data_IF_475127574010
#
_entry.id   IF_475127574010
#
_cell.length_a   1.000
_cell.length_b   1.000
_cell.length_c   1.000
_cell.angle_alpha   90.00
_cell.angle_beta   90.00
_cell.angle_gamma   90.00
#
_symmetry.space_group_name_H-M   'P 1'
#
loop_
_entity.id
_entity.type
_entity.pdbx_description
1 polymer ?
#
# COMPACT_ATOMS: atom_id res chain seq x y z
N UNK A 1 4.08 21.08 -39.50
CA UNK A 1 2.68 21.28 -38.81
C UNK A 1 2.62 19.93 -38.24
N UNK A 2 2.66 19.52 -36.82
CA UNK A 2 2.34 18.65 -36.24
C UNK A 2 1.57 18.60 -35.52
N UNK A 3 0.67 17.98 -35.58
CA UNK A 3 -0.70 17.70 -34.85
C UNK A 3 -0.31 17.06 -33.41
N UNK A 4 -0.62 18.17 -32.74
CA UNK A 4 -0.77 17.53 -31.38
C UNK A 4 -1.71 16.93 -30.91
N UNK A 5 -2.20 15.86 -30.85
CA UNK A 5 -3.35 14.72 -30.19
C UNK A 5 -3.34 15.28 -29.38
N UNK A 6 -4.45 15.68 -28.56
CA UNK A 6 -4.93 16.18 -27.04
C UNK A 6 -5.63 14.88 -27.16
N UNK A 7 -4.77 14.21 -25.82
CA UNK A 7 -5.72 12.87 -25.35
C UNK A 7 -6.60 12.94 -24.18
N UNK A 8 -6.77 14.00 -23.95
CA UNK A 8 -7.48 14.73 -22.55
C UNK A 8 -9.30 14.55 -22.85
N UNK A 9 -9.20 14.41 -24.07
CA UNK A 9 -10.83 13.95 -23.95
C UNK A 9 -11.44 12.57 -24.64
N UNK A 10 -10.44 11.54 -25.32
CA UNK A 10 -10.77 10.42 -24.85
C UNK A 10 -11.06 9.12 -23.64
N UNK A 11 -9.96 9.74 -22.76
CA UNK A 11 -10.28 8.80 -21.26
C UNK A 11 -11.08 9.30 -20.44
N UNK A 12 -11.85 10.21 -20.66
CA UNK A 12 -12.94 10.40 -19.57
C UNK A 12 -14.10 9.59 -19.73
N UNK A 13 -14.28 8.90 -20.40
CA UNK A 13 -15.43 7.74 -21.32
C UNK A 13 -15.25 6.75 -20.06
N UNK A 14 -14.14 6.05 -20.00
CA UNK A 14 -13.55 4.68 -19.30
C UNK A 14 -13.09 4.45 -17.98
N UNK A 15 -12.23 5.76 -17.43
CA UNK A 15 -11.72 6.12 -16.13
C UNK A 15 -13.07 6.35 -14.92
N UNK A 16 -14.35 5.29 -14.87
CA UNK A 16 -14.72 5.50 -14.27
C UNK A 16 -14.00 4.61 -12.56
N UNK A 17 -13.23 5.41 -12.00
CA UNK A 17 -12.55 4.98 -11.17
C UNK A 17 -14.17 4.00 -10.20
N UNK A 18 -14.27 2.91 -9.86
CA UNK A 18 -15.33 2.65 -9.26
C UNK A 18 -14.62 2.81 -7.49
N UNK A 19 -15.80 3.95 -7.06
CA UNK A 19 -15.56 4.57 -5.42
C UNK A 19 -15.42 2.62 -4.64
N UNK A 20 -14.03 2.43 -4.08
CA UNK A 20 -13.56 1.10 -3.36
C UNK A 20 -14.60 1.45 -2.17
N UNK A 21 -16.34 0.50 -2.25
CA UNK A 21 -17.08 0.38 -1.38
C UNK A 21 -16.81 -0.20 -0.57
N UNK A 22 -16.12 0.18 0.87
CA UNK A 22 -15.70 -0.76 1.98
C UNK A 22 -16.92 -0.96 2.72
N UNK A 23 -17.76 -2.29 2.74
CA UNK A 23 -19.01 -2.54 3.55
C UNK A 23 -18.38 -2.72 4.74
N UNK A 24 -19.31 -2.04 5.71
CA UNK A 24 -18.97 -2.34 7.28
C UNK A 24 -20.25 -3.15 7.55
N UNK A 25 -20.19 -4.45 7.74
CA UNK A 25 -20.97 -5.39 7.65
C UNK A 25 -21.10 -5.90 9.29
N UNK A 26 -22.36 -5.99 9.68
CA UNK A 26 -22.79 -6.48 11.02
C UNK A 26 -22.40 -7.97 11.13
N UNK A 27 -21.69 -8.04 12.02
CA UNK A 27 -20.73 -9.93 12.71
C UNK A 27 -21.75 -10.54 12.90
N UNK A 28 -22.74 -10.59 13.20
CA UNK A 28 -24.25 -11.53 13.45
C UNK A 28 -23.78 -12.43 12.02
N UNK A 29 -23.82 -13.48 11.92
CA UNK A 29 -23.87 -14.66 10.99
C UNK A 29 -22.56 -14.89 9.78
N UNK A 30 -21.58 -13.99 10.02
CA UNK A 30 -20.53 -13.75 9.35
C UNK A 30 -19.41 -15.03 9.28
N UNK A 31 -18.74 -16.03 8.33
CA UNK A 31 -17.79 -16.72 8.66
C UNK A 31 -16.54 -15.93 8.74
N UNK A 32 -15.91 -15.59 9.52
CA UNK A 32 -14.43 -14.84 9.11
C UNK A 32 -13.23 -15.88 8.32
N UNK A 33 -12.37 -15.87 7.74
CA UNK A 33 -11.38 -16.53 6.97
C UNK A 33 -10.00 -16.56 8.00
N UNK A 34 -10.03 -15.52 8.95
CA UNK A 34 -8.81 -15.48 9.49
C UNK A 34 -9.28 -15.24 11.02
N UNK A 35 -8.82 -15.99 11.88
CA UNK A 35 -8.80 -16.06 13.26
C UNK A 35 -8.43 -14.71 14.16
N UNK A 36 -7.62 -13.94 13.88
CA UNK A 36 -7.29 -12.71 14.45
C UNK A 36 -8.56 -11.82 13.84
N UNK A 37 -8.76 -11.17 12.26
CA UNK A 37 -9.75 -10.52 12.59
C UNK A 37 -11.63 -10.67 12.64
N UNK A 38 -11.49 -12.31 12.88
CA UNK A 38 -12.46 -12.37 13.98
C UNK A 38 -12.44 -12.10 15.56
N UNK A 39 -11.31 -12.09 16.03
CA UNK A 39 -11.10 -11.65 17.28
C UNK A 39 -11.37 -10.19 17.11
N UNK A 40 -10.87 -9.45 16.30
CA UNK A 40 -10.62 -7.82 16.15
C UNK A 40 -12.38 -7.63 16.17
N UNK A 41 -12.96 -8.01 15.24
CA UNK A 41 -14.23 -8.09 14.93
C UNK A 41 -15.43 -8.21 16.04
N UNK A 42 -15.10 -9.04 16.69
CA UNK A 42 -15.86 -9.31 18.14
C UNK A 42 -15.22 -8.68 19.40
N UNK A 43 -14.71 -8.13 19.28
CA UNK A 43 -14.33 -7.38 20.34
C UNK A 43 -14.41 -5.91 21.15
N UNK A 44 -15.05 -5.85 21.92
CA UNK A 44 -15.15 -4.28 22.23
C UNK A 44 -13.90 -2.92 21.58
N UNK A 45 -13.92 -1.73 21.51
CA UNK A 45 -13.64 -0.96 20.75
C UNK A 45 -11.88 -1.09 21.68
N UNK A 46 -11.75 -0.73 22.33
CA UNK A 46 -10.82 -0.64 23.46
C UNK A 46 -9.62 -2.00 23.08
N UNK A 47 -10.21 -3.35 23.11
CA UNK A 47 -9.52 -4.59 23.38
C UNK A 47 -9.35 -4.42 21.70
N UNK A 48 -10.15 -4.43 20.64
CA UNK A 48 -10.02 -4.53 19.39
C UNK A 48 -8.92 -3.59 19.23
N UNK A 49 -8.25 -2.67 19.33
CA UNK A 49 -7.62 -1.35 19.33
C UNK A 49 -6.21 -2.43 19.90
N UNK A 50 -6.03 -3.05 21.31
CA UNK A 50 -5.23 -3.57 21.63
C UNK A 50 -4.72 -5.10 21.10
N UNK A 51 -5.59 -5.76 20.42
CA UNK A 51 -5.11 -6.86 19.18
C UNK A 51 -4.46 -6.38 18.48
N UNK A 52 -4.82 -5.41 17.87
CA UNK A 52 -4.06 -4.02 16.35
C UNK A 52 -2.78 -3.96 16.81
N UNK A 53 -2.80 -3.45 18.11
CA UNK A 53 -1.41 -2.49 18.06
C UNK A 53 -0.49 -4.16 18.52
N UNK A 54 -1.00 -5.01 19.17
CA UNK A 54 -0.46 -6.57 19.31
C UNK A 54 0.08 -6.96 18.55
N UNK A 55 -0.59 -6.99 17.14
CA UNK A 55 0.24 -7.50 15.95
C UNK A 55 1.72 -7.77 15.65
N UNK A 56 1.91 -5.79 15.84
CA UNK A 56 2.95 -5.23 15.66
C UNK A 56 4.19 -5.56 16.64
N UNK A 57 3.97 -6.39 17.61
CA UNK A 57 5.20 -6.55 18.69
C UNK A 57 6.42 -7.12 18.23
N UNK A 58 6.16 -8.54 17.09
CA UNK A 58 7.08 -9.07 16.55
C UNK A 58 7.93 -8.79 15.70
N UNK A 59 7.32 -7.24 15.44
CA UNK A 59 8.50 -6.55 14.00
C UNK A 59 9.96 -6.31 14.78
N UNK A 60 10.93 -6.65 13.76
CA UNK A 60 12.23 -6.46 14.00
C UNK A 60 13.08 -5.61 13.24
N UNK A 61 13.04 -5.46 12.18
CA UNK A 61 13.78 -4.49 10.96
C UNK A 61 13.40 -3.13 11.30
N UNK A 62 14.66 -2.50 10.62
CA UNK A 62 14.45 -1.00 11.28
C UNK A 62 13.49 -0.09 10.29
N UNK A 63 13.31 -0.62 8.91
CA UNK A 63 12.32 -0.15 8.14
C UNK A 63 11.03 -0.33 8.99
N UNK A 64 10.46 -1.51 8.96
CA UNK A 64 9.05 -2.24 9.67
C UNK A 64 9.00 -1.64 11.21
N UNK A 65 9.59 -1.41 11.98
CA UNK A 65 9.99 -0.61 13.27
C UNK A 65 9.19 1.01 12.60
N UNK A 66 9.83 1.79 12.35
CA UNK A 66 9.26 2.87 12.22
C UNK A 66 8.28 3.54 11.60
N UNK A 67 7.85 1.96 10.84
CA UNK A 67 6.19 1.64 10.42
C UNK A 67 5.09 1.45 11.14
N UNK A 68 5.68 0.53 11.90
CA UNK A 68 4.80 0.17 13.13
C UNK A 68 4.45 1.80 14.20
N UNK A 69 5.66 2.23 14.49
CA UNK A 69 6.08 3.38 15.63
C UNK A 69 4.79 4.44 15.22
N UNK A 70 5.12 4.87 13.83
CA UNK A 70 4.31 5.48 13.28
C UNK A 70 2.56 5.22 13.02
N UNK A 71 2.14 3.99 13.15
CA UNK A 71 0.77 3.52 12.91
C UNK A 71 0.62 3.55 14.01
N UNK A 72 1.54 3.20 15.46
CA UNK A 72 0.79 3.20 16.39
C UNK A 72 1.03 4.79 17.37
N UNK A 73 1.61 5.80 16.70
CA UNK A 73 1.23 7.02 16.92
C UNK A 73 -0.19 7.68 16.66
N UNK A 74 -0.90 6.67 15.78
CA UNK A 74 -2.09 7.49 15.55
C UNK A 74 -3.37 7.33 16.28
N UNK A 75 -3.92 8.21 16.46
CA UNK A 75 -5.33 8.50 17.41
C UNK A 75 -6.20 7.36 17.07
N UNK A 76 -6.44 6.54 17.18
CA UNK A 76 -7.09 5.16 16.74
C UNK A 76 -8.22 5.54 17.45
N UNK A 77 -9.30 5.69 17.24
CA UNK A 77 -10.56 5.44 17.68
C UNK A 77 -11.71 4.61 17.86
N UNK A 78 -11.46 3.73 16.52
CA UNK A 78 -12.32 2.61 16.29
C UNK A 78 -11.56 1.82 15.73
N UNK A 79 -11.27 0.44 15.76
CA UNK A 79 -10.99 -0.51 14.66
C UNK A 79 -12.42 -1.50 14.37
N UNK A 80 -12.60 -1.47 13.00
CA UNK A 80 -13.76 -1.85 12.65
C UNK A 80 -13.36 -2.83 11.27
N UNK A 81 -14.30 -3.89 11.31
CA UNK A 81 -14.58 -5.23 10.48
C UNK A 81 -15.24 -4.73 9.28
N UNK A 82 -13.78 -4.82 8.21
CA UNK A 82 -14.29 -4.52 6.37
C UNK A 82 -14.57 -5.52 5.44
N UNK A 83 -15.13 -5.18 4.62
CA UNK A 83 -15.04 -5.96 3.50
C UNK A 83 -14.57 -5.51 1.98
N UNK A 84 -14.41 -5.87 1.25
CA UNK A 84 -13.91 -5.72 -0.48
C UNK A 84 -14.47 -6.91 -0.93
N UNK A 85 -15.30 -7.20 -1.96
CA UNK A 85 -15.77 -7.89 -2.49
C UNK A 85 -15.51 -9.49 -1.80
N UNK A 86 -14.48 -10.49 -1.93
CA UNK A 86 -13.92 -11.31 -1.48
C UNK A 86 -12.61 -11.13 0.15
N UNK A 87 -12.36 -10.02 -0.18
CA UNK A 87 -11.34 -9.49 0.66
C UNK A 87 -11.66 -9.12 2.27
N UNK A 88 -11.26 -9.63 3.24
CA UNK A 88 -11.50 -9.54 4.56
C UNK A 88 -10.22 -8.46 5.06
N UNK A 89 -10.64 -7.45 5.92
CA UNK A 89 -9.55 -6.54 6.85
C UNK A 89 -10.46 -5.58 8.41
N UNK A 90 -9.14 -5.21 8.51
CA UNK A 90 -9.48 -4.40 10.18
C UNK A 90 -8.92 -2.97 9.44
N UNK A 91 -10.27 -2.39 9.02
CA UNK A 91 -9.99 -0.68 8.78
C UNK A 91 -9.75 -0.29 10.23
N UNK A 92 -8.64 0.94 10.41
CA UNK A 92 -8.80 1.53 11.62
C UNK A 92 -8.81 3.08 11.59
N UNK A 93 -10.38 3.92 12.30
CA UNK A 93 -10.74 4.47 12.47
C UNK A 93 -10.49 5.80 12.84
N UNK A 94 -9.86 7.11 12.28
CA UNK A 94 -9.30 8.62 13.38
C UNK A 94 -10.12 8.89 13.49
N UNK A 95 -9.82 10.42 14.80
CA UNK A 95 -10.96 11.04 15.37
C UNK A 95 -11.27 12.25 14.19
N UNK A 96 -12.42 12.18 13.70
CA UNK A 96 -13.45 13.15 13.08
C UNK A 96 -13.67 12.72 11.73
N UNK A 97 -13.20 10.94 11.80
CA UNK A 97 -13.91 10.46 10.59
C UNK A 97 -15.04 9.44 10.77
N UNK A 98 -15.73 9.36 9.30
CA UNK A 98 -16.72 8.38 9.44
C UNK A 98 -16.07 6.99 9.12
N UNK A 99 -17.28 6.37 9.57
CA UNK A 99 -17.57 4.90 8.78
C UNK A 99 -17.35 4.14 7.75
N UNK A 100 -17.82 5.09 6.51
CA UNK A 100 -18.09 5.42 5.24
C UNK A 100 -16.83 6.18 4.70
N UNK A 101 -16.86 6.51 5.12
CA UNK A 101 -15.24 7.87 4.30
C UNK A 101 -14.00 7.31 4.83
N UNK A 102 -13.92 6.35 4.04
CA UNK A 102 -12.42 5.29 3.49
C UNK A 102 -11.11 5.57 4.20
N UNK A 103 -11.48 6.61 5.13
CA UNK A 103 -9.78 7.15 5.46
C UNK A 103 -9.08 5.98 6.64
N UNK A 104 -9.64 4.62 6.22
CA UNK A 104 -9.27 3.28 7.34
C UNK A 104 -7.53 3.04 6.45
N UNK A 105 -6.58 2.79 7.59
CA UNK A 105 -5.27 1.61 7.49
C UNK A 105 -6.43 0.76 7.57
N UNK A 106 -6.27 -0.31 6.25
CA UNK A 106 -6.67 -1.50 6.08
C UNK A 106 -5.26 -2.50 6.94
N UNK A 107 -5.58 -3.43 7.32
CA UNK A 107 -5.08 -4.63 7.58
C UNK A 107 -5.43 -5.90 7.55
N UNK A 108 -4.99 -6.52 6.28
CA UNK A 108 -5.69 -7.83 5.65
C UNK A 108 -5.33 -9.01 6.14
N UNK A 109 -5.64 -10.08 5.88
CA UNK A 109 -5.34 -11.18 6.97
C UNK A 109 -3.79 -11.62 7.02
N UNK A 110 -2.99 -11.81 8.02
CA UNK A 110 -2.16 -12.89 8.36
C UNK A 110 -1.77 -13.56 7.43
N UNK A 111 -0.77 -12.96 5.98
CA UNK A 111 -0.06 -13.89 4.71
C UNK A 111 0.81 -15.37 5.80
N UNK A 112 1.05 -16.48 5.51
CA UNK A 112 1.74 -17.19 6.10
C UNK A 112 3.41 -16.48 5.18
N UNK A 113 4.38 -16.69 6.39
CA UNK A 113 5.92 -15.69 5.91
C UNK A 113 6.34 -17.02 4.94
N UNK A 114 6.27 -18.66 5.22
CA UNK A 114 7.08 -19.02 4.24
C UNK A 114 6.42 -18.81 2.73
N UNK A 115 5.55 -18.97 2.94
CA UNK A 115 4.73 -19.20 1.46
C UNK A 115 4.57 -17.40 1.18
N UNK A 116 4.42 -16.54 1.93
CA UNK A 116 5.10 -14.98 1.06
C UNK A 116 6.96 -14.98 0.86
N UNK A 117 7.60 -16.07 1.30
CA UNK A 117 9.12 -15.80 1.19
C UNK A 117 8.94 -17.04 -0.11
N UNK A 118 8.56 -17.61 -0.69
CA UNK A 118 8.30 -18.41 -1.25
C UNK A 118 8.17 -17.68 -2.96
N UNK A 119 6.90 -16.68 -2.40
CA UNK A 119 6.36 -15.76 -3.51
C UNK A 119 7.37 -14.85 -3.88
N UNK A 120 7.98 -14.19 -3.08
CA UNK A 120 8.96 -12.96 -3.29
C UNK A 120 10.02 -14.24 -3.97
N UNK A 121 10.52 -15.33 -3.63
CA UNK A 121 11.52 -15.55 -4.12
C UNK A 121 11.57 -16.23 -5.63
N UNK A 122 10.11 -16.72 -6.01
CA UNK A 122 10.01 -17.10 -7.25
C UNK A 122 9.87 -15.92 -8.40
N UNK A 123 9.89 -14.46 -7.54
CA UNK A 123 10.04 -13.08 -8.21
C UNK A 123 11.98 -12.86 -7.98
N UNK A 124 12.30 -13.66 -8.06
CA UNK A 124 13.76 -13.09 -7.87
C UNK A 124 14.35 -12.39 -6.58
N UNK A 125 13.36 -12.87 -5.73
CA UNK A 125 13.69 -11.53 -4.34
C UNK A 125 14.07 -12.29 -3.53
N UNK A 126 15.13 -13.30 -3.24
CA UNK A 126 15.22 -14.66 -2.42
C UNK A 126 16.42 -13.88 -0.81
N UNK A 127 17.10 -12.73 -0.57
CA UNK A 127 18.02 -12.65 0.79
C UNK A 127 17.64 -10.66 0.95
N UNK A 128 16.12 -10.33 1.23
CA UNK A 128 15.44 -9.48 1.64
C UNK A 128 14.25 -9.41 2.45
N UNK A 129 14.97 -9.86 3.68
CA UNK A 129 14.40 -9.80 4.99
C UNK A 129 13.58 -8.27 5.53
N UNK A 130 14.17 -7.52 5.16
CA UNK A 130 13.42 -5.96 5.14
C UNK A 130 12.11 -6.26 4.43
N UNK A 131 12.00 -6.45 3.00
CA UNK A 131 10.87 -6.39 2.59
C UNK A 131 9.91 -7.57 2.93
N UNK A 132 10.78 -8.46 2.99
CA UNK A 132 9.35 -9.85 3.88
C UNK A 132 8.97 -9.76 5.12
N UNK A 133 9.55 -8.88 5.99
CA UNK A 133 8.91 -8.30 7.37
C UNK A 133 7.92 -6.91 6.80
N UNK A 134 8.46 -6.54 5.82
CA UNK A 134 7.47 -5.12 5.27
C UNK A 134 6.10 -5.75 4.84
N UNK A 135 5.98 -6.80 4.19
CA UNK A 135 4.93 -7.04 3.46
C UNK A 135 3.97 -8.28 3.84
N UNK A 136 4.70 -8.46 5.00
CA UNK A 136 3.93 -9.35 5.95
C UNK A 136 3.17 -8.40 6.90
N UNK A 137 3.66 -7.60 7.22
CA UNK A 137 3.23 -6.68 8.55
C UNK A 137 1.98 -5.42 7.62
N UNK A 138 2.88 -4.76 6.63
CA UNK A 138 1.97 -3.55 6.19
C UNK A 138 1.69 -3.61 4.68
N UNK A 139 1.25 -4.74 4.36
CA UNK A 139 0.48 -5.10 3.04
C UNK A 139 -0.79 -4.64 3.34
N UNK A 140 -1.41 -3.98 2.34
CA UNK A 140 -3.02 -3.45 2.08
C UNK A 140 -3.41 -2.16 2.82
N UNK A 141 -2.48 -1.86 3.54
CA UNK A 141 -2.65 -0.31 4.18
C UNK A 141 -2.86 0.80 2.59
N UNK A 142 -4.51 1.08 3.11
CA UNK A 142 -5.04 2.07 2.16
C UNK A 142 -5.33 3.06 2.68
N UNK A 143 -5.00 4.42 2.19
CA UNK A 143 -5.80 5.93 3.26
C UNK A 143 -6.09 7.00 2.15
N UNK A 144 -7.19 7.77 2.62
CA UNK A 144 -8.05 8.29 1.91
C UNK A 144 -7.48 10.00 3.07
N UNK A 145 -8.25 11.36 2.58
CA UNK A 145 -8.63 11.42 1.60
C UNK A 145 -7.59 11.40 0.49
N UNK A 146 -7.85 11.18 -0.87
CA UNK A 146 -7.82 11.20 -2.03
C UNK A 146 -6.36 10.87 -2.37
N UNK A 147 -5.12 11.62 -1.84
CA UNK A 147 -3.76 11.68 -2.32
C UNK A 147 -2.70 10.60 -2.05
N UNK A 148 -2.69 9.52 -1.44
CA UNK A 148 -1.27 8.43 -0.67
C UNK A 148 -1.99 7.89 -1.86
N UNK A 149 -2.51 6.94 -1.69
CA UNK A 149 -2.23 5.72 -2.15
C UNK A 149 -2.41 4.39 -1.83
N UNK A 150 -2.33 3.34 -2.02
CA UNK A 150 -2.38 1.43 -1.57
C UNK A 150 -1.20 0.91 -1.46
N UNK A 151 -0.71 0.70 -0.52
CA UNK A 151 0.35 -0.64 -0.28
C UNK A 151 -0.69 -1.48 -0.71
N UNK A 152 -0.21 -2.58 -1.94
CA UNK A 152 -1.00 -3.19 -2.50
C UNK A 152 -1.03 -4.81 -1.91
N UNK A 153 -2.23 -5.25 -1.44
CA UNK A 153 -2.62 -6.50 -0.94
C UNK A 153 -2.02 -7.73 -1.79
N UNK A 154 -1.54 -8.63 -0.81
CA UNK A 154 -1.38 -9.80 -1.75
C UNK A 154 -2.39 -10.73 -1.48
N UNK A 155 -2.96 -11.10 -2.34
CA UNK A 155 -4.49 -11.64 -2.58
C UNK A 155 -4.29 -13.03 -3.45
N UNK A 156 -4.88 -13.94 -2.51
CA UNK A 156 -4.66 -15.45 -3.20
C UNK A 156 -3.17 -15.83 -3.28
N UNK A 157 -2.23 -15.08 -1.97
CA UNK A 157 -0.87 -16.37 -2.66
C UNK A 157 -0.34 -15.03 -4.11
N UNK A 158 -0.89 -14.02 -4.72
CA UNK A 158 -0.31 -13.20 -5.87
C UNK A 158 0.18 -12.08 -5.62
N UNK A 159 1.18 -11.74 -5.84
CA UNK A 159 1.94 -10.61 -5.80
C UNK A 159 1.92 -10.17 -7.13
N UNK A 160 1.31 -8.60 -7.04
CA UNK A 160 1.30 -8.00 -8.77
C UNK A 160 2.11 -7.62 -8.93
N UNK A 161 2.84 -7.93 -10.18
CA UNK A 161 3.96 -7.49 -11.22
C UNK A 161 3.98 -6.87 -12.14
N UNK A 162 5.08 -6.11 -12.77
CA UNK A 162 5.47 -5.27 -14.08
C UNK A 162 5.18 -6.18 -14.85
N UNK A 163 4.45 -6.35 -15.58
CA UNK A 163 3.89 -7.33 -17.06
C UNK A 163 4.03 -6.62 -18.02
N UNK A 164 3.97 -6.99 -19.85
CA UNK A 164 3.89 -6.29 -21.11
C UNK A 164 3.17 -5.57 -21.52
N UNK A 165 2.13 -5.26 -20.51
CA UNK A 165 1.33 -4.33 -20.51
C UNK A 165 2.08 -2.72 -20.59
N UNK A 166 3.24 -2.46 -19.89
CA UNK A 166 4.18 -1.65 -19.54
C UNK A 166 5.29 -1.68 -20.37
N UNK A 167 5.41 -2.86 -21.64
CA UNK A 167 6.77 -2.23 -22.58
C UNK A 167 6.70 -1.45 -23.57
N UNK A 168 5.67 -0.69 -23.66
CA UNK A 168 6.17 0.77 -23.85
C UNK A 168 6.96 1.75 -22.95
N UNK A 169 7.36 1.56 -21.77
CA UNK A 169 8.12 2.10 -21.15
C UNK A 169 9.18 2.27 -21.35
N UNK A 170 10.60 3.45 -21.39
CA UNK A 170 11.94 3.02 -21.57
C UNK A 170 12.09 2.52 -20.09
N UNK A 171 13.05 1.73 -20.19
CA UNK A 171 13.77 0.75 -18.90
C UNK A 171 12.86 -0.40 -18.75
N UNK A 172 11.75 -0.74 -19.33
CA UNK A 172 10.68 -1.94 -19.03
C UNK A 172 11.95 -2.87 -18.56
N UNK A 173 12.50 -3.62 -19.88
CA UNK A 173 13.14 -4.92 -19.88
C UNK A 173 13.99 -4.83 -18.44
N UNK A 174 14.49 -4.00 -18.04
CA UNK A 174 15.63 -3.94 -16.53
C UNK A 174 14.80 -4.05 -15.39
N UNK A 175 12.86 -3.90 -15.50
CA UNK A 175 12.28 -3.79 -14.10
C UNK A 175 10.86 -5.19 -14.43
N UNK A 176 11.18 -5.84 -15.56
CA UNK A 176 10.36 -6.37 -15.72
C UNK A 176 10.27 -7.75 -14.89
N UNK A 177 9.02 -7.83 -14.44
CA UNK A 177 8.82 -8.84 -13.26
C UNK A 177 8.99 -8.72 -12.14
N UNK A 178 9.61 -7.11 -11.93
CA UNK A 178 9.50 -6.43 -10.46
C UNK A 178 8.24 -6.29 -9.77
N UNK A 179 8.42 -6.78 -8.70
CA UNK A 179 6.92 -6.26 -7.64
C UNK A 179 6.25 -5.27 -7.19
N UNK A 180 5.05 -5.17 -8.36
CA UNK A 180 4.49 -4.05 -7.05
C UNK A 180 4.18 -3.72 -5.95
N UNK A 181 4.62 -2.74 -5.06
CA UNK A 181 4.57 -2.51 -3.41
C UNK A 181 3.32 -1.44 -3.60
N UNK A 182 3.70 -0.63 -4.21
CA UNK A 182 2.05 0.87 -3.88
C UNK A 182 1.76 1.06 -5.07
N UNK A 183 0.95 1.59 -4.97
CA UNK A 183 0.13 2.11 -6.23
C UNK A 183 -0.75 3.75 -5.93
N UNK A 184 0.01 4.41 -6.29
CA UNK A 184 -0.43 6.13 -5.51
C UNK A 184 -1.89 6.32 -6.51
N UNK A 185 -3.13 7.37 -6.18
CA UNK A 185 -4.16 7.42 -6.86
C UNK A 185 -3.59 8.33 -7.97
N UNK A 186 -2.56 9.06 -8.32
CA UNK A 186 -2.31 9.99 -9.39
C UNK A 186 -1.74 8.61 -10.71
N UNK A 187 -1.95 6.94 -10.19
CA UNK A 187 -1.44 6.16 -11.10
C UNK A 187 0.10 5.85 -11.10
N UNK A 188 1.00 6.86 -10.08
CA UNK A 188 2.06 6.22 -10.08
C UNK A 188 2.51 5.16 -9.13
N UNK A 189 3.40 3.76 -9.60
CA UNK A 189 3.23 2.88 -9.48
C UNK A 189 5.06 2.40 -8.41
N UNK A 190 5.36 1.57 -7.73
CA UNK A 190 6.15 1.45 -6.21
C UNK A 190 6.51 0.40 -7.16
N UNK A 191 7.56 -0.11 -7.63
CA UNK A 191 7.93 -1.88 -8.15
C UNK A 191 9.74 -2.04 -7.07
N UNK A 192 9.58 -3.22 -6.96
CA UNK A 192 10.62 -3.64 -6.04
C UNK A 192 11.44 -4.28 -7.25
N UNK A 193 12.62 -4.64 -7.37
CA UNK A 193 13.02 -5.13 -8.44
C UNK A 193 13.91 -6.58 -7.80
N UNK A 194 13.81 -8.04 -8.60
CA UNK A 194 15.05 -8.43 -7.92
C UNK A 194 16.34 -8.34 -6.83
N UNK A 195 16.97 -7.18 -7.16
CA UNK A 195 18.00 -7.14 -6.47
C UNK A 195 17.51 -6.06 -5.18
N UNK A 196 16.05 -5.89 -4.84
CA UNK A 196 16.18 -5.41 -4.23
C UNK A 196 15.46 -3.66 -4.40
N UNK A 197 16.13 -3.36 -5.29
CA UNK A 197 16.17 -1.97 -5.73
C UNK A 197 14.63 -1.35 -6.16
N UNK A 198 14.24 0.15 -5.78
CA UNK A 198 12.92 0.26 -5.77
C UNK A 198 12.56 1.71 -6.48
N UNK A 199 11.98 1.52 -7.58
CA UNK A 199 11.80 2.54 -8.29
C UNK A 199 9.84 3.36 -8.70
N UNK A 200 9.97 4.41 -8.91
CA UNK A 200 8.49 4.69 -9.31
C UNK A 200 8.66 4.82 -10.94
N UNK A 201 7.55 4.14 -10.82
CA UNK A 201 7.01 4.03 -12.45
C UNK A 201 6.04 5.55 -12.52
N UNK A 202 6.59 6.57 -13.17
CA UNK A 202 5.76 7.45 -13.12
C UNK A 202 5.06 7.73 -14.78
N UNK A 203 3.58 7.43 -14.19
CA UNK A 203 2.79 6.91 -15.32
C UNK A 203 2.40 8.26 -16.29
N UNK A 204 2.19 9.27 -15.85
CA UNK A 204 2.33 11.01 -16.38
C UNK A 204 3.13 11.31 -16.98
N UNK A 205 4.50 10.77 -16.61
CA UNK A 205 5.95 10.80 -17.49
C UNK A 205 6.18 9.62 -18.24
N UNK A 206 5.74 8.48 -18.19
CA UNK A 206 6.08 7.30 -18.93
C UNK A 206 6.97 7.16 -18.71
N UNK A 207 7.89 7.08 -17.57
CA UNK A 207 9.33 6.54 -17.18
C UNK A 207 9.35 5.79 -16.13
N UNK A 208 10.62 4.87 -15.66
CA UNK A 208 10.71 4.80 -14.23
C UNK A 208 11.82 5.77 -13.90
N UNK A 209 11.85 6.07 -13.06
CA UNK A 209 12.68 6.92 -11.91
C UNK A 209 13.20 6.20 -10.95
N UNK A 210 14.34 6.11 -10.75
CA UNK A 210 14.62 5.14 -9.65
C UNK A 210 14.95 6.43 -8.43
N UNK A 211 14.46 5.81 -7.01
CA UNK A 211 14.23 6.70 -6.20
C UNK A 211 14.95 6.24 -4.81
N UNK A 212 15.19 5.03 -5.27
CA UNK A 212 15.52 4.21 -3.50
C UNK A 212 16.41 2.93 -3.58
N UNK A 213 17.70 2.77 -2.95
CA UNK A 213 18.59 1.69 -3.29
C UNK A 213 17.81 -0.10 -2.34
N UNK A 214 17.17 1.03 -0.77
CA UNK A 214 15.69 -0.07 0.03
C UNK A 214 14.85 -0.21 -0.09
N UNK A 215 13.94 -0.52 1.32
CA UNK A 215 12.60 -0.48 1.22
C UNK A 215 12.61 0.38 2.53
N UNK A 216 14.15 0.80 3.42
CA UNK A 216 13.74 1.63 4.46
C UNK A 216 13.30 3.49 4.20
N UNK A 217 14.41 3.43 2.71
CA UNK A 217 14.42 4.93 2.61
C UNK A 217 12.57 5.33 1.75
N UNK A 218 11.99 3.87 0.92
CA UNK A 218 10.40 4.13 1.03
C UNK A 218 9.46 4.06 2.39
N UNK A 219 9.74 3.54 3.31
CA UNK A 219 9.58 3.35 4.78
C UNK A 219 9.36 5.31 5.38
N UNK A 220 10.66 5.55 5.04
CA UNK A 220 10.52 7.23 5.62
C UNK A 220 10.16 8.05 4.59
N UNK A 221 10.33 7.74 3.18
CA UNK A 221 9.48 8.75 2.48
C UNK A 221 8.18 8.56 3.21
N UNK A 222 7.10 7.38 3.17
CA UNK A 222 5.83 7.44 3.16
C UNK A 222 5.30 8.09 4.52
N UNK A 223 6.46 7.75 5.68
CA UNK A 223 5.94 8.45 6.61
C UNK A 223 5.74 10.16 6.79
N UNK A 224 7.15 10.30 6.10
CA UNK A 224 7.77 12.01 5.85
C UNK A 224 6.14 12.37 5.18
N UNK A 225 6.06 11.89 3.80
CA UNK A 225 4.67 12.19 2.86
C UNK A 225 3.38 11.97 4.01
N UNK A 226 2.68 11.42 5.23
CA UNK A 226 1.54 11.27 6.01
C UNK A 226 1.66 12.79 6.65
N UNK A 227 3.10 12.71 7.56
CA UNK A 227 3.23 14.00 8.26
C UNK A 227 2.96 15.22 8.01
N UNK A 228 3.50 15.18 6.50
CA UNK A 228 3.34 16.81 5.82
C UNK A 228 2.17 17.45 5.63
N UNK A 229 1.57 18.60 5.42
CA UNK A 229 0.45 19.49 5.34
C UNK A 229 0.38 18.87 3.93
N UNK A 230 -0.52 17.98 3.39
CA UNK A 230 -1.24 18.02 2.12
C UNK A 230 -0.37 18.87 1.10
N UNK A 231 0.80 19.50 0.65
CA UNK A 231 1.16 20.25 -0.39
C UNK A 231 1.70 19.45 -1.88
N UNK A 232 1.08 17.87 -1.34
CA UNK A 232 2.01 16.94 -2.76
C UNK A 232 0.99 16.57 -3.63
N UNK A 233 0.32 17.27 -4.78
CA UNK A 233 -0.22 16.94 -5.75
C UNK A 233 0.51 16.50 -6.66
N UNK A 234 1.29 15.95 -6.57
CA UNK A 234 2.17 14.99 -7.98
C UNK A 234 3.31 14.51 -7.10
N UNK A 235 3.31 12.84 -7.32
CA UNK A 235 4.67 12.37 -6.80
C UNK A 235 5.96 12.32 -7.90
N UNK A 236 5.59 13.50 -8.83
CA UNK A 236 6.85 14.05 -8.91
C UNK A 236 8.17 13.93 -8.21
N UNK A 237 8.78 13.44 -8.18
CA UNK A 237 10.42 13.37 -7.29
C UNK A 237 10.88 14.20 -7.49
N UNK A 238 10.79 14.89 -8.66
CA UNK A 238 11.93 16.64 -8.81
C UNK A 238 10.87 17.35 -7.87
N UNK A 239 9.89 17.46 -7.15
CA UNK A 239 9.87 18.68 -5.87
C UNK A 239 10.05 18.08 -5.02
N UNK A 240 9.85 17.08 -4.39
CA UNK A 240 10.45 16.55 -3.22
C UNK A 240 11.96 16.21 -2.69
N UNK A 241 13.19 16.36 -4.07
CA UNK A 241 14.25 16.51 -3.34
C UNK A 241 15.02 18.20 -3.01
N UNK A 242 13.46 18.86 -3.55
CA UNK A 242 13.90 20.59 -3.65
C UNK A 242 13.17 20.76 -2.22
N UNK A 243 11.96 20.42 -2.15
CA UNK A 243 11.60 20.98 -0.87
C UNK A 243 11.75 20.61 1.04
N UNK A 244 12.84 18.91 0.54
CA UNK A 244 13.27 19.06 1.88
C UNK A 244 14.47 17.85 1.56
N UNK A 245 15.69 18.83 1.09
CA UNK A 245 16.70 18.76 0.68
C UNK A 245 17.68 18.26 2.05
N UNK A 246 18.71 16.89 1.84
CA UNK A 246 19.18 16.15 2.73
C UNK A 246 19.94 17.10 4.09
#
# INVERSE_FOLDING_TARGET
MTTHRDWSDEYESEGKLQSVNYYVLPTENYHFKDDWIQEVAESEPVRAKEIVLARFTGVKTLPSIKMRDYLCSLDVTEAVYCTEGELEYIGLILPGQSRVDTTAVYLPPIVNGDDLGKLLAANGITENDELLEFCLNFQGIAEEPLLSGDILPIVDGKLRILDDEYSFVPGFEDWKGAVCLFWARNYDQLYVRSDGKIAWLCNSAGEFRTSYDDIGAFVDFYIQFRQAPRILDSYAAADFEKQFPK
#
